data_IF_695590058330
#
_entry.id   IF_695590058330
#
_cell.length_a   1.000
_cell.length_b   1.000
_cell.length_c   1.000
_cell.angle_alpha   90.00
_cell.angle_beta   90.00
_cell.angle_gamma   90.00
#
_symmetry.space_group_name_H-M   'P 1'
#
loop_
_entity.id
_entity.type
_entity.pdbx_description
1 polymer ?
#
# COMPACT_ATOMS: atom_id res chain seq x y z
N UNK A 1 -21.54 -19.20 42.18
CA UNK A 1 -22.16 -20.58 42.43
C UNK A 1 -22.13 -21.53 40.41
N UNK A 2 -22.31 -22.53 41.05
CA UNK A 2 -21.78 -23.70 39.79
C UNK A 2 -22.99 -24.16 38.80
N UNK A 3 -22.62 -24.48 37.54
CA UNK A 3 -23.59 -25.34 36.66
C UNK A 3 -24.79 -24.74 36.42
N UNK A 4 -25.01 -24.20 34.98
CA UNK A 4 -25.21 -24.86 33.82
C UNK A 4 -24.62 -25.26 32.64
N UNK A 5 -24.29 -26.69 32.81
CA UNK A 5 -23.96 -27.16 31.50
C UNK A 5 -24.81 -28.13 30.86
N UNK A 6 -25.20 -28.63 29.69
CA UNK A 6 -25.77 -29.62 28.70
C UNK A 6 -26.72 -28.56 27.28
N UNK A 7 -26.82 -29.27 26.25
CA UNK A 7 -27.91 -28.98 25.32
C UNK A 7 -26.72 -28.31 24.23
N UNK A 8 -26.68 -28.41 22.78
CA UNK A 8 -27.41 -29.54 22.36
C UNK A 8 -25.97 -30.06 21.05
N UNK A 9 -25.58 -30.67 20.65
CA UNK A 9 -24.71 -31.54 20.06
C UNK A 9 -25.44 -32.86 19.25
N UNK A 10 -25.85 -33.06 18.52
CA UNK A 10 -26.09 -34.17 17.37
C UNK A 10 -26.62 -33.99 16.21
N UNK A 11 -26.12 -33.97 14.79
CA UNK A 11 -26.20 -34.31 13.27
C UNK A 11 -24.98 -34.25 12.70
N UNK A 12 -23.89 -35.48 13.05
CA UNK A 12 -22.81 -35.49 11.98
C UNK A 12 -22.64 -36.91 12.07
N UNK A 13 -22.72 -37.69 11.63
CA UNK A 13 -22.00 -38.73 10.89
C UNK A 13 -22.84 -39.90 9.82
N UNK A 14 -21.61 -40.88 9.18
CA UNK A 14 -22.19 -41.64 8.10
C UNK A 14 -23.70 -41.27 7.25
N UNK A 15 -22.84 -41.49 5.73
CA UNK A 15 -22.79 -42.34 4.90
C UNK A 15 -22.00 -42.65 4.00
N UNK A 16 -20.97 -43.87 3.98
CA UNK A 16 -20.02 -44.24 2.59
C UNK A 16 -19.98 -45.51 2.58
N UNK A 17 -20.34 -46.00 1.06
CA UNK A 17 -20.21 -47.29 0.57
C UNK A 17 -20.06 -46.62 -0.80
N UNK A 18 -18.85 -46.72 -1.93
CA UNK A 18 -18.33 -48.05 -2.69
C UNK A 18 -19.26 -48.37 -3.78
N UNK A 19 -19.04 -48.14 -4.89
CA UNK A 19 -19.40 -48.81 -6.28
C UNK A 19 -18.23 -48.61 -7.11
N UNK A 20 -17.50 -49.76 -7.92
CA UNK A 20 -16.68 -49.64 -8.71
C UNK A 20 -16.75 -49.97 -10.12
N UNK A 21 -16.25 -49.95 -11.17
CA UNK A 21 -15.97 -50.30 -12.32
C UNK A 21 -16.90 -48.99 -13.41
N UNK A 22 -16.29 -48.99 -14.66
CA UNK A 22 -15.41 -49.68 -15.53
C UNK A 22 -14.40 -48.86 -16.39
N UNK A 23 -13.50 -49.56 -17.12
CA UNK A 23 -12.77 -48.90 -17.86
C UNK A 23 -12.99 -49.76 -19.19
N UNK A 24 -13.33 -48.76 -20.55
CA UNK A 24 -13.44 -49.55 -21.84
C UNK A 24 -11.99 -48.59 -22.42
N UNK A 25 -10.88 -49.00 -23.06
CA UNK A 25 -10.57 -48.18 -24.16
C UNK A 25 -11.12 -47.38 -25.27
N UNK A 26 -10.53 -46.50 -26.16
CA UNK A 26 -10.93 -46.95 -27.74
C UNK A 26 -9.97 -45.96 -28.37
N UNK A 27 -8.47 -45.97 -28.76
CA UNK A 27 -7.76 -45.64 -29.96
C UNK A 27 -8.76 -44.65 -30.79
N UNK A 28 -8.24 -43.78 -31.86
CA UNK A 28 -7.45 -43.65 -33.04
C UNK A 28 -7.08 -42.57 -32.93
N UNK A 29 -6.17 -41.96 -34.30
CA UNK A 29 -5.17 -41.72 -34.75
C UNK A 29 -5.98 -40.51 -36.28
N UNK A 30 -4.81 -40.23 -36.54
CA UNK A 30 -5.14 -38.85 -38.02
C UNK A 30 -6.04 -37.84 -38.07
N UNK A 31 -5.64 -36.73 -38.66
CA UNK A 31 -4.71 -36.51 -39.26
C UNK A 31 -4.92 -35.50 -40.81
N UNK A 32 -4.53 -34.55 -40.55
CA UNK A 32 -3.92 -33.80 -42.07
C UNK A 32 -5.15 -33.30 -42.82
N UNK A 33 -5.26 -32.18 -43.15
CA UNK A 33 -4.61 -31.16 -44.26
C UNK A 33 -6.07 -30.58 -45.46
N UNK A 34 -6.63 -29.43 -44.89
CA UNK A 34 -7.00 -28.28 -46.50
C UNK A 34 -8.58 -28.24 -47.12
N UNK A 35 -8.34 -27.16 -47.09
CA UNK A 35 -9.30 -25.96 -48.27
C UNK A 35 -10.57 -26.21 -48.70
N UNK A 36 -11.57 -25.16 -48.59
CA UNK A 36 -11.89 -24.42 -49.71
C UNK A 36 -11.84 -22.58 -49.80
N UNK A 37 -12.27 -22.00 -50.93
CA UNK A 37 -12.02 -20.82 -50.88
C UNK A 37 -13.12 -20.20 -51.33
N UNK A 38 -13.56 -18.86 -50.17
CA UNK A 38 -14.35 -17.67 -51.16
C UNK A 38 -13.78 -16.40 -51.24
N UNK A 39 -14.24 -15.70 -51.93
CA UNK A 39 -13.24 -14.16 -52.24
C UNK A 39 -14.24 -12.98 -51.73
N UNK A 40 -13.37 -11.65 -51.69
CA UNK A 40 -13.66 -10.64 -52.82
C UNK A 40 -13.25 -9.53 -51.94
N UNK A 41 -12.23 -8.63 -52.22
CA UNK A 41 -12.34 -7.47 -53.01
C UNK A 41 -10.71 -7.46 -52.97
N UNK A 42 -10.67 -6.45 -54.42
CA UNK A 42 -9.08 -5.97 -55.14
C UNK A 42 -9.58 -4.57 -55.52
N UNK A 43 -9.08 -3.73 -55.16
CA UNK A 43 -8.34 -2.22 -56.05
C UNK A 43 -7.10 -1.73 -55.74
N UNK A 44 -6.19 -1.63 -56.95
CA UNK A 44 -4.81 -1.11 -57.01
C UNK A 44 -4.43 0.36 -57.67
N UNK A 45 -3.55 0.60 -56.95
CA UNK A 45 -2.46 1.65 -57.58
C UNK A 45 -1.20 1.68 -56.48
N UNK A 46 0.37 1.90 -56.65
CA UNK A 46 1.24 1.65 -58.04
C UNK A 46 1.09 2.79 -58.32
N UNK A 47 2.39 4.04 -58.48
CA UNK A 47 3.60 3.45 -58.35
C UNK A 47 4.69 3.93 -57.57
N UNK A 48 6.02 3.54 -56.44
CA UNK A 48 6.88 3.15 -57.80
C UNK A 48 7.65 4.57 -58.18
N UNK A 49 8.95 4.34 -58.10
CA UNK A 49 9.69 4.20 -57.24
C UNK A 49 11.36 3.85 -57.88
N UNK A 50 12.71 4.21 -57.19
CA UNK A 50 13.52 4.68 -56.94
C UNK A 50 14.89 5.20 -58.37
N UNK A 51 15.70 6.14 -57.99
CA UNK A 51 16.79 5.28 -58.96
C UNK A 51 17.71 5.82 -57.98
N UNK A 52 19.07 4.96 -58.26
CA UNK A 52 20.63 5.29 -57.25
C UNK A 52 21.88 5.50 -58.37
N UNK A 53 23.03 6.12 -58.02
CA UNK A 53 24.29 5.74 -59.08
C UNK A 53 24.94 5.85 -58.02
N UNK A 54 26.11 5.23 -58.35
CA UNK A 54 27.71 5.80 -58.31
C UNK A 54 28.34 6.66 -58.94
N UNK A 55 29.82 6.62 -59.19
CA UNK A 55 30.89 6.41 -58.53
C UNK A 55 32.10 6.94 -58.85
N UNK A 56 33.36 7.00 -57.92
CA UNK A 56 34.94 6.76 -57.96
C UNK A 56 35.31 8.05 -58.15
N UNK A 57 36.58 8.53 -58.08
CA UNK A 57 37.93 9.49 -58.55
C UNK A 57 37.90 9.45 -59.62
N UNK A 58 39.14 9.69 -60.53
CA UNK A 58 40.37 10.57 -59.78
C UNK A 58 40.81 11.81 -60.99
N UNK A 59 41.71 12.61 -61.36
CA UNK A 59 42.95 13.36 -60.36
C UNK A 59 43.10 14.63 -60.16
N UNK A 60 44.01 15.32 -59.23
CA UNK A 60 44.66 16.06 -60.18
C UNK A 60 45.86 16.71 -58.48
N UNK A 61 46.97 16.71 -59.05
CA UNK A 61 47.87 16.93 -58.09
C UNK A 61 48.89 18.19 -57.94
N UNK A 62 49.30 19.10 -56.97
CA UNK A 62 50.27 19.95 -57.08
C UNK A 62 51.11 20.32 -55.38
N UNK A 63 52.31 20.35 -55.74
CA UNK A 63 53.00 21.80 -54.81
C UNK A 63 52.53 22.39 -53.82
N UNK A 64 53.46 22.71 -52.50
CA UNK A 64 53.85 23.43 -51.68
C UNK A 64 53.68 24.92 -51.62
N UNK A 65 53.02 25.35 -50.58
CA UNK A 65 54.36 25.62 -49.62
C UNK A 65 53.28 26.00 -48.27
N UNK A 66 54.03 26.25 -46.81
CA UNK A 66 53.87 26.66 -45.43
C UNK A 66 53.80 28.16 -45.43
N UNK A 67 52.41 28.61 -44.84
CA UNK A 67 53.12 29.51 -44.21
C UNK A 67 51.34 29.97 -43.14
N UNK A 68 51.69 30.41 -41.97
CA UNK A 68 51.50 30.45 -40.59
C UNK A 68 49.68 31.41 -39.85
N UNK A 69 48.64 31.07 -39.89
CA UNK A 69 47.56 31.92 -39.75
C UNK A 69 46.90 31.39 -38.47
N UNK A 70 46.74 32.10 -37.25
CA UNK A 70 46.21 31.28 -36.26
C UNK A 70 44.58 31.22 -36.08
N UNK A 71 44.01 30.13 -35.71
CA UNK A 71 42.28 29.81 -35.14
C UNK A 71 42.18 29.85 -33.75
N UNK A 72 41.48 30.24 -33.14
CA UNK A 72 41.29 30.42 -31.94
C UNK A 72 40.62 29.26 -31.78
N UNK A 73 40.85 28.44 -30.65
CA UNK A 73 40.25 27.49 -29.76
C UNK A 73 39.25 28.14 -29.03
N UNK A 74 37.77 27.67 -29.80
CA UNK A 74 36.34 27.58 -28.76
C UNK A 74 36.79 27.03 -27.60
N UNK A 75 37.22 27.31 -26.44
CA UNK A 75 36.52 27.02 -25.03
C UNK A 75 35.17 26.55 -24.91
N UNK A 76 35.34 25.25 -25.20
CA UNK A 76 33.70 24.59 -24.47
C UNK A 76 33.29 24.97 -23.00
N UNK A 77 32.78 25.38 -22.58
CA UNK A 77 31.70 25.71 -21.63
C UNK A 77 31.98 24.34 -20.79
N UNK A 78 31.93 24.16 -19.40
CA UNK A 78 31.76 23.16 -18.91
C UNK A 78 30.52 22.72 -18.94
N UNK A 79 30.64 21.91 -18.97
CA UNK A 79 29.25 20.89 -18.70
C UNK A 79 28.77 21.23 -17.23
N UNK A 80 27.77 22.47 -16.96
CA UNK A 80 27.54 22.44 -15.42
C UNK A 80 26.54 21.24 -15.12
N UNK A 81 27.68 20.81 -13.36
CA UNK A 81 27.17 19.98 -12.68
C UNK A 81 25.77 20.95 -12.17
N UNK A 82 24.96 20.24 -12.64
CA UNK A 82 23.44 20.66 -11.90
C UNK A 82 23.09 20.38 -10.92
N UNK A 83 23.08 21.04 -9.86
CA UNK A 83 23.31 20.74 -8.28
C UNK A 83 21.90 19.74 -8.48
N UNK A 84 21.84 18.42 -7.32
CA UNK A 84 20.48 18.09 -6.89
C UNK A 84 19.53 18.95 -6.82
N UNK A 85 18.29 18.09 -7.41
CA UNK A 85 16.96 18.78 -7.23
C UNK A 85 16.55 18.43 -5.81
N UNK A 86 16.36 20.42 -5.03
CA UNK A 86 15.83 20.10 -3.91
C UNK A 86 14.41 20.15 -4.08
N UNK A 87 13.34 19.84 -3.27
CA UNK A 87 12.14 19.89 -3.48
C UNK A 87 11.68 21.23 -3.35
N UNK A 88 10.38 21.68 -3.87
CA UNK A 88 9.50 23.06 -3.47
C UNK A 88 9.14 22.98 -1.73
N UNK A 89 8.59 24.44 -1.91
CA UNK A 89 7.92 24.36 -0.79
C UNK A 89 6.50 24.96 -1.45
N UNK A 90 5.21 24.80 -1.31
CA UNK A 90 5.03 23.31 -1.20
C UNK A 90 5.57 22.48 -2.03
N UNK A 91 5.45 21.16 -1.29
CA UNK A 91 6.32 20.14 -2.41
C UNK A 91 5.65 19.74 -3.92
N UNK A 92 5.70 19.85 -4.68
CA UNK A 92 5.38 19.63 -6.07
C UNK A 92 6.41 18.45 -7.12
N UNK A 93 7.70 18.55 -6.59
CA UNK A 93 8.26 17.93 -7.36
C UNK A 93 8.17 16.02 -7.52
N UNK A 94 8.22 15.73 -7.98
CA UNK A 94 8.09 13.95 -7.89
C UNK A 94 9.46 13.34 -7.37
N UNK A 95 9.23 12.24 -6.71
CA UNK A 95 10.25 11.41 -6.20
C UNK A 95 11.46 11.19 -7.01
N UNK A 96 11.10 10.36 -7.69
CA UNK A 96 12.00 10.30 -9.16
C UNK A 96 12.53 11.05 -9.92
N UNK A 97 12.07 12.53 -9.99
CA UNK A 97 12.97 13.50 -10.19
C UNK A 97 14.10 14.09 -9.30
N UNK A 98 13.80 13.68 -7.92
CA UNK A 98 14.88 14.27 -6.67
C UNK A 98 16.36 12.79 -7.00
N UNK A 99 15.64 11.55 -7.06
CA UNK A 99 16.86 10.51 -7.25
C UNK A 99 16.66 10.15 -8.52
N UNK A 100 17.46 10.84 -9.75
CA UNK A 100 17.72 10.97 -11.03
C UNK A 100 18.39 9.43 -11.46
N UNK A 101 19.41 8.82 -10.46
CA UNK A 101 20.38 7.93 -10.62
C UNK A 101 19.48 6.40 -10.20
N UNK A 102 18.07 6.95 -9.58
CA UNK A 102 17.51 6.02 -9.21
C UNK A 102 17.93 5.02 -8.03
N UNK A 103 18.20 5.81 -6.80
CA UNK A 103 18.59 5.41 -5.33
C UNK A 103 18.21 6.32 -4.29
N UNK A 104 16.76 5.35 -4.05
CA UNK A 104 15.75 5.99 -3.33
C UNK A 104 16.00 5.98 -2.22
N UNK A 105 15.76 6.52 -0.82
CA UNK A 105 16.30 6.39 0.27
C UNK A 105 15.73 5.41 1.22
N UNK A 106 16.96 4.64 1.89
CA UNK A 106 16.67 3.41 2.27
C UNK A 106 15.93 3.59 4.23
N UNK A 107 14.86 2.53 4.40
CA UNK A 107 14.43 2.94 5.77
C UNK A 107 15.46 2.45 6.82
N UNK A 108 14.56 2.61 8.01
CA UNK A 108 15.48 2.00 9.29
C UNK A 108 15.86 0.53 9.03
N UNK A 109 17.07 0.57 9.29
CA UNK A 109 17.42 -0.83 9.18
C UNK A 109 17.85 -1.57 10.27
N UNK A 110 16.96 -2.49 10.48
CA UNK A 110 17.02 -3.04 11.95
C UNK A 110 17.48 -4.47 12.00
N UNK A 111 18.47 -5.42 13.21
CA UNK A 111 18.19 -6.41 13.09
C UNK A 111 17.06 -7.23 13.91
N UNK A 112 16.60 -8.31 13.36
CA UNK A 112 15.05 -9.11 13.05
C UNK A 112 15.01 -9.49 14.55
N UNK A 113 14.18 -9.45 15.54
CA UNK A 113 13.64 -9.29 16.27
C UNK A 113 14.04 -10.55 17.50
N UNK A 114 14.03 -10.25 18.48
CA UNK A 114 14.52 -11.62 19.70
C UNK A 114 13.66 -12.24 19.49
N UNK A 115 12.61 -11.92 19.30
CA UNK A 115 11.09 -12.70 19.40
C UNK A 115 11.38 -14.52 18.92
N UNK A 116 11.75 -15.31 20.04
CA UNK A 116 11.94 -16.79 19.29
C UNK A 116 13.43 -17.11 18.01
N UNK A 117 13.79 -16.16 17.98
CA UNK A 117 14.62 -16.57 16.71
C UNK A 117 15.99 -16.62 17.54
N UNK A 118 16.80 -17.64 16.77
CA UNK A 118 18.64 -17.64 17.70
C UNK A 118 19.25 -16.48 17.17
N UNK A 119 19.30 -15.15 18.39
CA UNK A 119 19.89 -14.52 18.10
C UNK A 119 21.44 -14.45 17.58
N UNK A 120 22.18 -15.63 17.64
CA UNK A 120 22.96 -15.95 16.75
C UNK A 120 22.33 -15.77 15.35
N UNK A 121 21.33 -16.86 14.78
CA UNK A 121 21.02 -16.49 13.48
C UNK A 121 20.53 -15.29 12.98
N UNK A 122 19.92 -14.56 13.78
CA UNK A 122 19.66 -13.28 13.15
C UNK A 122 20.43 -12.35 12.95
N UNK A 123 21.57 -12.22 13.80
CA UNK A 123 23.43 -11.56 13.20
C UNK A 123 23.94 -12.08 12.28
N UNK A 124 24.18 -13.49 12.18
CA UNK A 124 24.42 -14.16 10.97
C UNK A 124 23.94 -13.66 10.08
N UNK A 125 22.93 -13.59 9.73
CA UNK A 125 22.41 -12.83 8.15
C UNK A 125 22.40 -11.83 7.65
N UNK A 126 23.29 -10.73 8.18
CA UNK A 126 23.88 -9.64 8.05
C UNK A 126 25.41 -10.13 7.26
N UNK A 127 25.94 -11.20 7.64
CA UNK A 127 27.43 -11.59 7.34
C UNK A 127 27.34 -12.55 6.28
N UNK A 128 26.22 -13.00 6.11
CA UNK A 128 26.37 -14.28 5.27
C UNK A 128 26.17 -13.96 3.56
N UNK A 129 26.81 -14.31 2.96
CA UNK A 129 26.74 -14.45 1.33
C UNK A 129 25.63 -14.68 0.49
N UNK A 130 25.26 -15.49 1.08
CA UNK A 130 24.09 -16.63 0.57
C UNK A 130 23.25 -15.28 0.55
N UNK A 131 22.48 -14.78 2.04
CA UNK A 131 21.61 -13.71 2.65
C UNK A 131 21.67 -12.51 1.55
N UNK A 132 22.87 -12.19 1.43
CA UNK A 132 23.48 -10.92 0.93
C UNK A 132 23.22 -11.28 -1.01
N UNK A 133 23.38 -12.48 -1.66
CA UNK A 133 22.56 -12.82 -3.05
C UNK A 133 21.86 -12.85 -2.72
N UNK A 134 20.69 -13.08 -2.27
CA UNK A 134 19.22 -13.20 -2.38
C UNK A 134 18.70 -11.62 -2.01
N UNK A 135 19.36 -11.02 -0.74
CA UNK A 135 18.77 -9.59 -0.96
C UNK A 135 18.96 -8.54 -2.13
N UNK A 136 20.55 -9.32 -2.99
CA UNK A 136 20.44 -8.41 -4.19
C UNK A 136 19.73 -9.23 -5.02
N UNK A 137 18.93 -9.73 -4.93
CA UNK A 137 18.09 -10.60 -5.98
C UNK A 137 16.82 -9.70 -6.04
N UNK A 138 16.70 -9.09 -4.59
CA UNK A 138 14.84 -8.19 -4.30
C UNK A 138 15.06 -6.84 -4.41
N UNK A 139 16.62 -5.97 -4.78
CA UNK A 139 16.83 -5.30 -4.07
C UNK A 139 15.85 -3.88 -5.12
N UNK A 140 15.37 -4.44 -6.38
CA UNK A 140 14.79 -3.49 -7.52
C UNK A 140 13.26 -3.37 -6.69
N UNK A 141 12.34 -4.47 -5.74
CA UNK A 141 11.34 -4.78 -5.36
C UNK A 141 11.31 -3.41 -3.83
N UNK A 142 12.80 -3.88 -3.64
CA UNK A 142 13.05 -2.85 -2.31
C UNK A 142 12.71 -1.36 -2.43
N UNK A 143 13.61 -1.22 -3.67
CA UNK A 143 13.75 0.24 -4.48
C UNK A 143 12.48 0.87 -5.31
N UNK A 144 11.73 0.02 -5.54
CA UNK A 144 10.45 0.67 -6.09
C UNK A 144 9.22 0.94 -4.38
N UNK A 145 9.61 0.13 -3.52
CA UNK A 145 8.97 0.37 -2.13
C UNK A 145 9.65 1.38 -1.35
N UNK A 146 10.62 2.15 -1.69
CA UNK A 146 11.79 3.11 -1.07
C UNK A 146 11.50 4.49 -1.72
N UNK A 147 10.75 4.67 -2.63
CA UNK A 147 10.23 5.65 -4.02
C UNK A 147 8.80 6.14 -3.11
N UNK A 148 7.98 4.89 -2.94
CA UNK A 148 6.74 4.95 -2.51
C UNK A 148 6.83 5.64 -0.87
N UNK A 149 7.43 5.53 -0.26
CA UNK A 149 7.89 5.63 1.21
C UNK A 149 8.50 6.51 1.21
N UNK A 150 9.48 7.29 0.42
CA UNK A 150 9.83 8.65 0.19
C UNK A 150 8.72 9.86 -0.33
N UNK A 151 7.70 9.28 -1.03
CA UNK A 151 6.67 10.26 -1.53
C UNK A 151 5.69 10.46 -0.19
N UNK A 152 5.67 8.93 0.64
CA UNK A 152 4.77 9.15 2.07
C UNK A 152 5.48 10.00 2.94
N UNK A 153 6.44 10.19 2.86
CA UNK A 153 7.92 11.35 4.19
C UNK A 153 7.14 12.22 3.44
N UNK A 154 7.57 12.88 2.36
CA UNK A 154 7.28 13.97 2.18
C UNK A 154 5.97 14.42 2.12
N UNK A 155 5.02 13.85 1.97
CA UNK A 155 3.45 13.97 1.98
C UNK A 155 3.58 14.26 2.99
N UNK A 156 3.45 13.62 4.76
CA UNK A 156 2.62 13.40 5.89
C UNK A 156 3.80 14.92 6.36
N UNK A 157 4.57 14.82 6.29
CA UNK A 157 5.85 16.45 6.75
C UNK A 157 4.80 17.60 6.54
N UNK A 158 4.63 17.81 4.88
CA UNK A 158 3.84 19.18 5.07
C UNK A 158 2.92 19.12 5.02
N UNK A 159 1.24 18.14 5.58
CA UNK A 159 0.64 17.84 5.85
C UNK A 159 0.59 18.16 7.52
N UNK A 160 1.19 17.68 8.23
CA UNK A 160 1.77 18.15 9.68
C UNK A 160 1.17 19.38 9.88
N UNK A 161 2.48 19.87 8.87
CA UNK A 161 2.77 21.45 9.19
C UNK A 161 1.13 21.93 8.39
N UNK A 162 0.42 21.54 7.28
CA UNK A 162 -0.30 22.65 6.96
C UNK A 162 -1.55 22.13 7.60
N UNK A 163 -1.94 21.11 8.00
CA UNK A 163 -3.53 20.77 8.75
C UNK A 163 -3.37 22.12 9.93
N UNK A 164 -4.87 22.36 10.02
CA UNK A 164 -5.48 23.27 11.42
C UNK A 164 -6.70 22.93 11.74
N UNK A 165 -6.88 23.08 12.26
CA UNK A 165 -8.61 23.13 12.94
C UNK A 165 -9.27 24.17 12.70
N UNK A 166 -10.54 24.02 12.04
CA UNK A 166 -11.66 25.13 11.07
C UNK A 166 -11.29 24.24 9.79
N UNK A 167 -10.76 23.53 9.42
CA UNK A 167 -11.17 22.81 7.92
C UNK A 167 -11.94 21.98 7.89
N UNK A 168 -12.28 21.85 6.43
CA UNK A 168 -13.26 20.42 6.69
C UNK A 168 -12.30 19.26 6.25
N UNK A 169 -12.99 18.16 6.83
CA UNK A 169 -12.01 16.66 5.93
C UNK A 169 -12.03 16.51 4.62
N UNK A 170 -12.61 17.25 3.93
CA UNK A 170 -12.70 16.92 1.96
C UNK A 170 -11.31 17.82 1.82
N UNK A 171 -11.47 19.19 2.32
CA UNK A 171 -9.91 20.37 2.22
C UNK A 171 -8.96 19.24 2.59
N UNK A 172 -8.18 19.20 3.72
CA UNK A 172 -7.64 17.84 4.70
C UNK A 172 -7.33 16.86 3.26
N UNK A 173 -8.15 15.91 3.17
CA UNK A 173 -8.04 15.39 2.06
C UNK A 173 -7.54 15.48 0.82
N UNK A 174 -8.43 15.92 -0.02
CA UNK A 174 -7.48 16.70 -1.24
C UNK A 174 -6.48 17.13 -1.35
N UNK A 175 -5.93 17.99 -0.39
CA UNK A 175 -4.52 18.45 -0.25
C UNK A 175 -3.45 17.46 0.32
N UNK A 176 -3.86 16.27 0.62
CA UNK A 176 -3.16 15.31 1.32
C UNK A 176 -3.17 14.76 -0.15
N UNK A 177 -4.16 13.92 -0.84
CA UNK A 177 -3.98 13.39 -1.53
C UNK A 177 -3.53 14.31 -3.06
N UNK A 178 -3.81 15.18 -3.03
CA UNK A 178 -3.23 15.86 -4.33
C UNK A 178 -1.54 16.05 -4.61
N UNK A 179 -0.94 16.83 -3.11
CA UNK A 179 0.42 16.12 -2.78
C UNK A 179 1.07 14.94 -2.70
N UNK A 180 0.59 13.46 -2.84
CA UNK A 180 1.09 12.57 -2.46
C UNK A 180 0.99 12.21 -4.49
N UNK A 181 0.14 12.27 -4.77
CA UNK A 181 -0.20 12.24 -6.27
C UNK A 181 1.21 12.97 -7.47
N UNK A 182 1.02 14.13 -6.69
CA UNK A 182 2.48 14.92 -7.60
C UNK A 182 3.76 14.21 -6.97
N UNK A 183 3.85 13.94 -5.98
CA UNK A 183 5.51 13.22 -4.97
C UNK A 183 5.62 11.81 -5.50
N UNK A 184 4.29 10.48 -5.98
CA UNK A 184 4.21 9.67 -6.32
C UNK A 184 4.86 9.49 -7.95
N UNK A 185 4.31 10.57 -8.30
CA UNK A 185 3.67 10.85 -9.87
C UNK A 185 2.70 9.63 -10.65
N UNK A 186 1.72 10.18 -10.04
CA UNK A 186 0.74 9.18 -10.57
C UNK A 186 0.00 9.14 -11.99
N UNK A 187 0.78 8.21 -12.32
CA UNK A 187 0.67 7.14 -13.33
C UNK A 187 -0.66 5.80 -13.57
N UNK A 188 -1.65 5.58 -13.76
CA UNK A 188 -2.19 4.58 -13.59
C UNK A 188 -2.29 3.68 -12.46
N UNK A 189 -1.44 2.43 -12.76
CA UNK A 189 -1.38 1.48 -11.81
C UNK A 189 -0.08 1.25 -11.64
N UNK A 190 0.58 1.64 -12.45
CA UNK A 190 2.31 1.77 -12.05
C UNK A 190 2.97 3.18 -10.88
N UNK A 191 1.97 3.95 -10.48
CA UNK A 191 2.41 4.96 -9.56
C UNK A 191 0.86 5.35 -9.34
N UNK A 192 0.80 5.83 -7.99
CA UNK A 192 -0.30 5.70 -7.36
C UNK A 192 -0.48 5.91 -5.64
N UNK A 193 -1.79 6.08 -5.41
CA UNK A 193 -2.30 6.12 -3.95
C UNK A 193 -3.16 4.72 -3.74
N UNK A 194 -2.49 4.01 -2.80
CA UNK A 194 -3.11 2.66 -2.94
C UNK A 194 -4.42 2.12 -1.84
N UNK A 195 -4.75 3.26 -1.42
CA UNK A 195 -6.08 3.35 -0.55
C UNK A 195 -6.36 4.60 -0.14
N UNK A 196 -7.82 5.08 -0.14
CA UNK A 196 -8.08 6.22 0.04
C UNK A 196 -7.26 6.77 1.56
N UNK A 197 -7.31 8.50 1.88
CA UNK A 197 -6.66 8.72 2.82
C UNK A 197 -8.24 8.42 3.92
N UNK A 198 -7.47 7.75 4.93
CA UNK A 198 -8.15 8.01 6.30
C UNK A 198 -8.01 8.99 6.99
N UNK A 199 -8.88 9.82 7.70
CA UNK A 199 -8.96 11.20 8.14
C UNK A 199 -9.90 10.97 9.98
N UNK A 200 -9.56 9.59 10.47
CA UNK A 200 -10.75 8.94 11.03
C UNK A 200 -10.46 9.58 12.80
N UNK A 201 -11.89 9.91 13.69
CA UNK A 201 -11.86 10.81 14.61
C UNK A 201 -11.98 10.33 15.80
N UNK A 202 -11.58 10.71 16.83
CA UNK A 202 -12.02 10.11 18.28
C UNK A 202 -12.47 8.83 18.00
N UNK A 203 -13.61 8.36 18.52
CA UNK A 203 -13.73 7.12 19.00
C UNK A 203 -14.26 6.31 17.27
N UNK A 204 -13.66 6.76 16.42
CA UNK A 204 -13.79 6.27 14.80
C UNK A 204 -12.06 5.82 14.88
N UNK A 205 -11.96 4.42 14.77
CA UNK A 205 -9.83 4.19 14.82
C UNK A 205 -10.29 4.22 13.08
N UNK A 206 -10.70 3.79 12.27
CA UNK A 206 -10.22 3.31 10.51
C UNK A 206 -11.21 3.81 10.08
N UNK A 207 -10.87 3.41 8.51
CA UNK A 207 -11.72 3.67 7.43
C UNK A 207 -12.58 4.98 6.88
N UNK A 208 -12.22 5.69 8.17
CA UNK A 208 -13.43 7.10 7.63
C UNK A 208 -12.37 7.69 6.73
N UNK A 209 -12.98 8.01 5.34
CA UNK A 209 -12.68 9.22 4.60
C UNK A 209 -13.85 10.17 4.23
N UNK A 210 -14.00 11.19 4.06
CA UNK A 210 -15.54 11.85 3.81
C UNK A 210 -16.13 11.74 2.51
N UNK A 211 -17.72 11.50 2.04
CA UNK A 211 -18.16 11.47 1.28
C UNK A 211 -18.52 12.85 0.43
N UNK A 212 -18.35 12.49 -0.82
CA UNK A 212 -19.02 13.90 -1.31
C UNK A 212 -20.15 15.20 -0.30
N UNK A 213 -19.90 15.83 -0.24
CA UNK A 213 -21.12 16.93 0.47
C UNK A 213 -20.83 16.91 1.96
N UNK A 214 -19.58 16.06 2.72
CA UNK A 214 -19.83 15.96 3.95
C UNK A 214 -19.12 16.88 4.52
N UNK A 215 -19.85 17.91 5.84
CA UNK A 215 -20.04 19.08 6.13
C UNK A 215 -18.69 18.99 7.43
N UNK A 216 -18.26 17.74 7.99
CA UNK A 216 -17.17 17.30 8.93
C UNK A 216 -16.41 18.50 8.52
N UNK A 217 -16.27 19.77 9.93
CA UNK A 217 -15.11 20.13 10.27
C UNK A 217 -14.05 19.74 11.13
N UNK A 218 -12.73 19.86 11.35
CA UNK A 218 -11.48 19.35 12.24
C UNK A 218 -11.55 20.05 13.54
N UNK A 219 -11.67 20.01 14.73
CA UNK A 219 -11.94 20.61 15.92
C UNK A 219 -10.46 20.66 16.79
N UNK A 220 -10.23 21.03 18.04
CA UNK A 220 -8.97 21.48 18.59
C UNK A 220 -8.85 20.41 19.06
N UNK A 221 -9.86 19.72 19.96
CA UNK A 221 -9.85 18.95 20.67
C UNK A 221 -10.48 17.44 19.87
N UNK A 222 -10.30 17.18 18.66
CA UNK A 222 -10.30 15.90 17.85
C UNK A 222 -8.88 15.13 17.99
N UNK A 223 -8.93 14.04 17.91
CA UNK A 223 -7.77 12.78 17.94
C UNK A 223 -8.01 12.26 16.58
N UNK A 224 -7.59 12.80 15.47
CA UNK A 224 -7.42 12.04 14.06
C UNK A 224 -6.62 10.99 14.05
N UNK A 225 -6.97 9.98 13.02
CA UNK A 225 -5.91 9.44 12.75
C UNK A 225 -6.01 9.71 10.84
N UNK A 226 -4.58 10.28 10.48
CA UNK A 226 -4.08 10.49 8.82
C UNK A 226 -3.08 9.22 8.79
N UNK A 227 -4.15 8.65 7.97
CA UNK A 227 -3.85 7.26 7.38
C UNK A 227 -3.87 6.88 6.09
N UNK A 228 -2.70 6.85 5.24
CA UNK A 228 -2.84 6.63 3.68
C UNK A 228 -1.71 6.35 2.81
N UNK A 229 -2.18 5.29 1.79
CA UNK A 229 -1.07 4.32 0.65
C UNK A 229 -0.42 5.07 -0.47
N UNK A 230 0.74 5.21 -0.26
CA UNK A 230 1.33 5.23 -1.89
C UNK A 230 1.99 3.55 -2.35
N UNK A 231 1.57 3.92 -4.02
CA UNK A 231 2.73 3.00 -4.56
C UNK A 231 3.38 2.63 -5.64
N UNK A 232 4.39 2.01 -5.71
CA UNK A 232 5.24 1.89 -7.41
C UNK A 232 4.65 0.26 -7.80
N UNK A 233 4.29 0.06 -8.54
CA UNK A 233 4.13 -1.34 -9.43
C UNK A 233 3.28 -1.90 -8.33
N UNK A 234 2.42 -1.56 -7.71
CA UNK A 234 1.70 -2.44 -6.67
C UNK A 234 2.43 -2.50 -5.30
N UNK A 235 3.59 -2.06 -5.11
CA UNK A 235 4.38 -2.21 -4.00
C UNK A 235 3.97 -0.91 -3.32
N UNK A 236 3.21 -1.16 -2.15
CA UNK A 236 2.36 -0.36 -1.47
C UNK A 236 2.85 -0.18 0.17
N UNK A 237 3.20 1.10 0.20
CA UNK A 237 3.84 1.67 1.51
C UNK A 237 2.11 1.80 2.03
N UNK A 238 1.47 1.40 3.33
CA UNK A 238 0.91 1.29 4.25
C UNK A 238 1.55 2.10 5.82
N UNK A 239 1.12 3.02 6.29
CA UNK A 239 1.90 3.79 6.89
C UNK A 239 0.76 4.75 7.69
N UNK A 240 0.90 5.00 9.41
CA UNK A 240 -0.51 6.53 9.24
C UNK A 240 0.52 6.87 10.82
N UNK A 241 -0.58 7.98 10.99
CA UNK A 241 0.04 8.44 12.27
C UNK A 241 -1.30 9.48 13.04
N UNK A 242 -1.31 9.29 14.21
CA UNK A 242 -2.23 10.45 14.90
C UNK A 242 -1.51 11.83 14.95
N UNK A 243 -3.17 12.72 14.39
CA UNK A 243 -2.93 14.24 14.61
C UNK A 243 -4.10 14.53 15.63
N UNK A 244 -3.05 15.53 16.75
CA UNK A 244 -3.95 16.32 17.68
C UNK A 244 -3.45 17.54 17.80
N UNK A 245 -4.31 18.56 18.20
CA UNK A 245 -3.64 20.17 18.32
C UNK A 245 -3.70 20.26 19.75
N UNK A 246 -4.63 19.64 20.80
CA UNK A 246 -4.68 19.66 22.80
C UNK A 246 -3.69 18.31 23.38
N UNK A 247 -2.70 19.10 24.02
CA UNK A 247 -1.83 18.00 24.33
C UNK A 247 -2.30 17.10 25.64
N UNK A 248 -3.37 17.30 26.05
CA UNK A 248 -4.00 16.64 26.48
C UNK A 248 -3.94 15.04 26.89
N UNK A 249 -4.09 14.33 25.13
CA UNK A 249 -4.08 13.61 24.49
C UNK A 249 -2.41 12.65 24.00
N UNK A 250 -1.53 13.59 24.09
CA UNK A 250 0.07 13.63 24.22
C UNK A 250 -0.07 12.07 24.38
N UNK A 251 0.07 11.72 26.17
CA UNK A 251 0.01 10.35 26.65
C UNK A 251 -0.86 9.37 25.82
N UNK A 252 -1.85 9.40 25.09
CA UNK A 252 -2.59 8.35 24.78
C UNK A 252 -1.72 8.26 22.84
N UNK A 253 -1.01 9.20 22.64
CA UNK A 253 -0.09 9.29 21.48
C UNK A 253 0.73 8.40 21.85
N UNK A 254 1.73 8.73 22.95
CA UNK A 254 3.32 8.39 23.50
C UNK A 254 2.85 6.63 23.88
N UNK A 255 1.67 6.41 24.48
CA UNK A 255 1.37 4.96 24.52
C UNK A 255 1.13 3.96 23.35
N UNK A 256 0.62 4.60 22.12
CA UNK A 256 0.45 3.85 20.69
C UNK A 256 1.99 3.76 20.18
N UNK A 257 2.50 4.94 20.32
CA UNK A 257 3.99 5.17 19.11
C UNK A 257 4.77 3.93 19.83
N UNK A 258 4.47 4.01 21.29
CA UNK A 258 5.72 2.42 21.78
C UNK A 258 5.06 1.14 21.50
N UNK A 259 3.73 1.17 21.44
CA UNK A 259 3.28 -0.11 20.96
C UNK A 259 3.50 -0.54 19.72
N UNK A 260 3.44 0.10 18.60
CA UNK A 260 3.59 0.12 17.27
C UNK A 260 4.92 -0.26 17.38
N UNK A 261 6.39 0.36 18.07
CA UNK A 261 7.55 0.42 18.17
C UNK A 261 8.15 -1.01 18.69
N UNK A 262 7.03 -1.20 19.64
CA UNK A 262 7.45 -2.83 20.09
C UNK A 262 6.78 -3.28 19.33
N UNK A 263 5.70 -3.29 18.82
CA UNK A 263 5.52 -4.62 17.44
C UNK A 263 6.63 -4.49 16.48
N UNK A 264 7.12 -3.37 15.94
CA UNK A 264 8.54 -3.56 15.07
C UNK A 264 9.63 -3.97 15.72
N UNK A 265 9.66 -3.58 16.69
CA UNK A 265 11.03 -4.57 17.82
C UNK A 265 10.74 -5.89 17.43
N UNK A 266 9.66 -6.66 17.95
CA UNK A 266 9.52 -7.59 17.77
C UNK A 266 9.30 -8.43 16.71
N UNK A 267 9.04 -8.00 15.53
CA UNK A 267 8.72 -8.53 14.13
C UNK A 267 10.34 -9.15 13.61
N UNK A 268 9.86 -10.26 12.89
CA UNK A 268 11.33 -10.80 12.57
C UNK A 268 10.84 -12.56 11.60
N UNK A 269 12.04 -12.67 10.61
CA UNK A 269 12.05 -13.75 10.17
C UNK A 269 12.00 -14.77 11.39
N UNK A 270 10.60 -15.93 11.26
CA UNK A 270 10.30 -17.05 11.85
C UNK A 270 9.89 -16.27 13.09
N UNK A 271 9.25 -15.41 13.79
CA UNK A 271 8.66 -14.77 14.68
C UNK A 271 7.22 -15.43 14.64
N UNK A 272 6.51 -15.76 15.72
CA UNK A 272 5.08 -15.78 15.41
C UNK A 272 4.33 -14.73 15.81
N UNK A 273 3.32 -14.89 14.88
CA UNK A 273 2.24 -13.51 15.06
C UNK A 273 1.78 -13.31 16.44
N UNK A 274 1.44 -14.24 17.04
CA UNK A 274 0.89 -13.70 18.51
C UNK A 274 2.01 -13.47 19.25
N UNK A 275 3.34 -14.31 19.45
CA UNK A 275 3.99 -13.33 20.13
C UNK A 275 4.31 -11.84 19.91
N UNK A 276 3.90 -11.17 18.81
CA UNK A 276 4.43 -9.89 18.20
C UNK A 276 3.06 -8.86 19.14
N UNK A 277 1.87 -9.86 18.80
CA UNK A 277 0.22 -9.23 19.28
C UNK A 277 0.58 -9.08 21.21
N UNK A 278 1.11 -9.99 21.81
CA UNK A 278 1.84 -10.48 23.09
C UNK A 278 2.53 -9.66 23.67
N UNK A 279 3.25 -8.95 23.14
CA UNK A 279 4.19 -7.76 23.63
C UNK A 279 3.86 -6.33 22.96
N UNK A 280 2.83 -5.98 22.08
CA UNK A 280 2.60 -5.11 21.42
C UNK A 280 1.27 -5.07 22.51
N UNK A 281 0.72 -5.87 23.10
CA UNK A 281 -0.46 -5.61 24.35
C UNK A 281 0.39 -4.66 25.68
N UNK A 282 1.54 -6.16 26.20
CA UNK A 282 2.01 -5.80 27.53
C UNK A 282 2.45 -3.99 27.06
N UNK A 283 3.02 -3.47 26.30
CA UNK A 283 3.52 -2.07 26.13
C UNK A 283 2.35 -0.79 26.35
N UNK A 284 1.12 -1.25 25.24
CA UNK A 284 -0.11 -1.07 25.23
C UNK A 284 -1.12 -0.70 26.63
N UNK A 285 -0.71 -1.65 27.33
CA UNK A 285 -1.65 -1.99 28.05
C UNK A 285 -0.93 -1.39 29.50
N UNK A 286 0.08 -0.96 29.88
CA UNK A 286 1.22 -0.36 30.86
C UNK A 286 0.80 1.04 30.91
N UNK A 287 0.28 1.78 29.50
CA UNK A 287 -0.01 3.26 29.94
C UNK A 287 -1.06 3.51 30.87
N UNK A 288 -1.16 4.24 31.36
CA UNK A 288 -2.24 5.49 31.74
C UNK A 288 -2.53 6.27 31.46
N UNK A 289 -3.85 7.18 31.23
CA UNK A 289 -3.71 8.17 30.81
C UNK A 289 -5.10 9.25 31.66
N UNK A 290 -5.09 10.57 32.06
CA UNK A 290 -6.06 11.15 32.79
C UNK A 290 -6.28 12.42 31.45
N UNK A 291 -8.02 12.00 31.28
CA UNK A 291 -8.59 13.03 29.68
C UNK A 291 -9.79 13.18 30.95
N UNK A 292 -10.07 14.91 30.82
CA UNK A 292 -10.80 15.51 31.46
C UNK A 292 -11.67 15.65 32.92
N UNK A 293 -10.46 14.48 33.93
CA UNK A 293 -10.66 14.40 34.56
C UNK A 293 -10.83 12.93 35.48
N UNK A 294 -10.43 11.96 34.45
CA UNK A 294 -10.97 10.34 34.42
C UNK A 294 -9.76 9.99 33.78
N UNK A 295 -9.37 8.44 34.86
CA UNK A 295 -8.03 8.03 34.66
C UNK A 295 -8.47 7.39 33.91
N UNK A 296 -7.92 6.75 32.73
CA UNK A 296 -8.18 5.17 31.40
C UNK A 296 -6.65 4.50 31.42
N UNK A 297 -6.57 3.17 31.87
CA UNK A 297 -5.43 2.27 31.05
C UNK A 297 -6.03 2.31 29.38
N UNK A 298 -4.66 2.65 28.65
CA UNK A 298 -5.24 2.41 27.33
C UNK A 298 -5.15 0.77 27.37
N UNK A 299 -5.83 0.53 26.43
CA UNK A 299 -6.25 -0.66 25.69
C UNK A 299 -6.14 -1.18 23.87
N UNK A 300 -5.66 -2.21 23.79
CA UNK A 300 -5.28 -3.06 22.22
C UNK A 300 -6.91 -2.91 21.95
N UNK A 301 -7.04 -2.25 20.58
CA UNK A 301 -8.34 -2.26 20.21
C UNK A 301 -8.40 -3.86 19.41
N UNK A 302 -8.92 -4.92 20.23
CA UNK A 302 -8.44 -6.57 20.14
C UNK A 302 -9.35 -6.72 18.88
N UNK A 303 -10.16 -6.33 18.28
CA UNK A 303 -10.55 -6.53 16.51
C UNK A 303 -9.95 -5.81 15.69
N UNK A 304 -8.78 -5.27 15.84
CA UNK A 304 -8.12 -4.42 14.60
C UNK A 304 -6.43 -5.17 14.66
N UNK A 305 -6.06 -4.80 13.58
CA UNK A 305 -4.98 -6.33 13.15
C UNK A 305 -3.72 -5.35 12.03
N UNK A 306 -2.55 -5.17 12.37
CA UNK A 306 -1.32 -5.12 11.26
C UNK A 306 -1.82 -6.43 10.30
N UNK A 307 -1.20 -6.28 9.12
CA UNK A 307 -1.18 -7.55 7.85
C UNK A 307 0.16 -7.78 7.08
N UNK A 308 0.08 -8.71 6.92
CA UNK A 308 1.25 -9.13 5.42
C UNK A 308 0.79 -7.98 4.16
N UNK A 309 1.16 -7.59 3.47
CA UNK A 309 1.37 -6.60 2.55
C UNK A 309 2.08 -7.82 1.12
N UNK A 310 0.98 -7.29 -0.04
CA UNK A 310 1.38 -8.36 -1.25
C UNK A 310 1.02 -6.97 -2.40
N UNK A 311 2.16 -7.58 -3.72
CA UNK A 311 1.77 -6.60 -4.87
C UNK A 311 0.17 -6.34 -5.16
N UNK A 312 -0.35 -4.79 -5.24
CA UNK A 312 -2.11 -4.70 -4.99
C UNK A 312 -2.82 -5.22 -4.40
N UNK A 313 -2.47 -5.60 -3.02
CA UNK A 313 -3.18 -6.35 -2.26
C UNK A 313 -2.64 -6.00 -1.33
N UNK A 314 -3.69 -4.61 -0.11
CA UNK A 314 -3.43 -4.29 1.21
C UNK A 314 -3.54 -5.86 2.25
N UNK A 315 -4.56 -6.51 2.54
CA UNK A 315 -4.37 -7.39 3.07
C UNK A 315 -4.33 -9.03 2.59
N UNK A 316 -2.94 -9.43 2.57
CA UNK A 316 -2.58 -10.73 1.88
C UNK A 316 -2.92 -11.70 2.39
N UNK A 317 -3.18 -11.91 3.47
CA UNK A 317 -3.61 -13.12 4.31
C UNK A 317 -3.50 -12.69 5.54
N UNK A 318 -1.86 -12.94 6.04
CA UNK A 318 -1.09 -12.72 7.63
C UNK A 318 -1.67 -11.46 8.00
N UNK A 319 -2.49 -11.95 9.54
CA UNK A 319 -2.49 -10.74 10.48
C UNK A 319 -1.94 -10.84 11.42
N UNK A 320 -1.87 -9.85 11.25
CA UNK A 320 -0.53 -9.04 12.69
C UNK A 320 -1.69 -8.98 14.27
N UNK A 321 -1.47 -9.51 14.85
CA UNK A 321 -2.47 -8.89 16.19
C UNK A 321 -1.87 -8.28 17.07
N UNK A 322 -2.46 -7.23 17.36
CA UNK A 322 -2.66 -6.26 19.03
C UNK A 322 -2.53 -6.52 20.01
N UNK A 323 -2.89 -8.24 20.38
CA UNK A 323 -3.19 -8.23 21.86
C UNK A 323 -2.55 -10.42 21.71
N UNK A 324 -2.61 -10.68 22.96
CA UNK A 324 -2.14 -11.85 23.27
C UNK A 324 -2.73 -13.00 22.14
N UNK A 325 -2.82 -13.79 22.32
CA UNK A 325 -4.01 -15.13 21.78
C UNK A 325 -4.48 -15.10 20.23
N UNK A 326 -3.57 -14.69 19.43
CA UNK A 326 -3.89 -14.71 18.43
C UNK A 326 -2.77 -16.13 17.33
N UNK A 327 -2.61 -16.24 16.11
CA UNK A 327 -2.40 -17.99 15.70
C UNK A 327 -0.73 -17.79 16.03
N UNK A 328 -0.53 -18.78 15.90
CA UNK A 328 1.12 -19.28 15.56
C UNK A 328 1.95 -19.28 14.37
N UNK A 329 0.95 -18.99 13.37
CA UNK A 329 1.74 -18.52 12.37
C UNK A 329 3.12 -17.56 11.98
N UNK A 330 3.86 -17.77 11.46
CA UNK A 330 5.28 -17.41 11.23
C UNK A 330 5.50 -15.80 10.46
N UNK A 331 5.93 -14.83 10.60
CA UNK A 331 6.63 -13.96 9.46
C UNK A 331 7.47 -14.74 8.72
N UNK A 332 7.62 -14.62 7.20
CA UNK A 332 8.23 -15.26 6.52
C UNK A 332 9.47 -14.36 5.85
N UNK A 333 10.63 -15.07 5.34
CA UNK A 333 11.85 -14.03 4.26
C UNK A 333 10.65 -13.54 2.90
N UNK A 334 11.52 -12.13 2.84
CA UNK A 334 11.03 -11.29 1.74
C UNK A 334 9.34 -10.97 1.61
N UNK A 335 8.63 -10.71 2.77
CA UNK A 335 7.53 -10.84 3.61
C UNK A 335 7.35 -8.75 3.71
N UNK A 336 6.48 -8.30 3.12
CA UNK A 336 5.94 -7.12 3.65
C UNK A 336 5.27 -7.38 4.50
N UNK A 337 5.15 -6.16 6.01
CA UNK A 337 4.13 -6.23 6.59
C UNK A 337 3.39 -4.60 7.54
N UNK A 338 2.37 -4.73 7.03
CA UNK A 338 1.87 -3.28 8.20
C UNK A 338 2.16 -4.09 9.43
N UNK A 339 3.00 -2.67 10.31
CA UNK A 339 2.74 -3.57 11.79
C UNK A 339 1.73 -1.87 11.89
N UNK A 340 0.97 -1.72 12.45
CA UNK A 340 -0.24 -1.26 12.74
C UNK A 340 -0.82 -1.26 14.23
N UNK A 341 -0.87 -0.10 15.45
CA UNK A 341 -1.57 -0.41 16.57
C UNK A 341 -2.59 0.51 16.93
N UNK A 342 -3.76 0.26 17.71
CA UNK A 342 -4.76 1.29 17.92
C UNK A 342 -4.79 1.11 19.65
N UNK A 343 -5.16 1.93 20.11
CA UNK A 343 -5.13 2.55 21.27
C UNK A 343 -6.53 2.94 21.34
N UNK A 344 -7.12 2.76 22.81
CA UNK A 344 -8.71 3.12 23.16
C UNK A 344 -8.71 3.02 24.17
N UNK A 345 -9.08 4.31 24.89
CA UNK A 345 -10.09 4.53 26.12
C UNK A 345 -11.82 4.19 25.83
N UNK A 346 -11.88 3.43 24.79
CA UNK A 346 -13.03 2.93 25.16
C UNK A 346 -13.56 1.62 25.54
N UNK A 347 -13.90 0.41 25.07
CA UNK A 347 -14.18 -1.32 25.04
C UNK A 347 -12.88 -1.93 24.66
N UNK A 348 -12.06 -1.03 23.91
CA UNK A 348 -10.79 -1.93 23.09
C UNK A 348 -11.66 -2.56 21.78
N UNK A 349 -12.53 -2.35 21.52
CA UNK A 349 -13.59 -2.66 20.37
C UNK A 349 -14.09 -2.13 19.17
N UNK A 350 -14.21 -2.34 18.29
CA UNK A 350 -14.43 -1.53 16.99
C UNK A 350 -15.79 -2.02 16.58
N UNK A 351 -16.65 -1.61 15.70
CA UNK A 351 -17.78 -2.40 14.79
C UNK A 351 -18.29 -1.17 14.03
N UNK A 352 -18.45 -1.63 12.49
CA UNK A 352 -18.95 -0.78 11.63
C UNK A 352 -20.49 -0.18 11.95
N UNK A 353 -20.23 2.12 11.56
CA UNK A 353 -21.10 2.63 12.37
C UNK A 353 -20.39 3.93 11.18
N UNK A 354 -21.48 4.71 10.48
CA UNK A 354 -21.82 6.19 9.61
C UNK A 354 -21.38 5.78 8.28
N UNK A 355 -21.58 6.72 7.46
CA UNK A 355 -21.84 6.13 5.48
C UNK A 355 -20.59 5.17 5.28
N UNK A 356 -20.74 4.34 4.89
CA UNK A 356 -19.31 3.66 4.43
C UNK A 356 -18.72 4.59 3.28
N UNK A 357 -17.51 4.62 2.90
CA UNK A 357 -16.68 5.58 1.88
C UNK A 357 -15.87 4.72 1.35
N UNK A 358 -15.28 3.60 1.78
CA UNK A 358 -13.97 2.92 1.02
C UNK A 358 -14.60 1.87 0.38
N UNK A 359 -14.01 1.15 -0.50
CA UNK A 359 -14.64 0.00 -1.57
C UNK A 359 -13.08 -0.66 -1.65
N UNK A 360 -13.26 -1.71 -1.93
CA UNK A 360 -11.92 -2.84 -2.51
C UNK A 360 -12.26 -4.18 -3.22
N UNK A 361 -11.78 -4.00 -4.65
CA UNK A 361 -12.41 -5.28 -5.17
C UNK A 361 -11.52 -6.59 -4.93
N UNK A 362 -12.46 -7.30 -4.73
CA UNK A 362 -12.41 -8.98 -3.93
C UNK A 362 -11.24 -9.24 -4.63
N UNK A 363 -10.29 -9.42 -4.23
CA UNK A 363 -8.76 -9.86 -5.12
C UNK A 363 -9.22 -11.46 -5.24
N UNK A 364 -9.33 -12.25 -4.33
CA UNK A 364 -9.42 -13.74 -5.16
C UNK A 364 -11.15 -13.80 -5.98
N UNK A 365 -12.05 -12.79 -6.31
CA UNK A 365 -12.91 -12.74 -7.12
C UNK A 365 -12.79 -13.39 -8.50
N UNK A 366 -13.15 -14.45 -8.92
CA UNK A 366 -13.10 -15.14 -9.98
C UNK A 366 -14.30 -14.26 -11.14
N UNK A 367 -14.97 -14.83 -12.12
CA UNK A 367 -15.74 -13.99 -13.22
C UNK A 367 -17.64 -13.65 -12.17
N UNK A 368 -17.38 -12.85 -11.82
CA UNK A 368 -18.93 -12.61 -11.51
C UNK A 368 -20.00 -12.11 -12.31
N UNK A 369 -21.31 -12.97 -12.43
CA UNK A 369 -22.24 -12.80 -13.55
C UNK A 369 -23.21 -11.33 -13.79
N UNK A 370 -22.51 -10.14 -13.93
CA UNK A 370 -23.25 -9.31 -13.60
C UNK A 370 -24.36 -9.25 -14.21
N UNK A 371 -25.66 -9.23 -14.42
CA UNK A 371 -26.89 -8.23 -14.95
C UNK A 371 -26.92 -7.11 -15.62
N UNK A 372 -26.74 -6.03 -14.60
CA UNK A 372 -26.98 -4.72 -15.05
C UNK A 372 -25.60 -4.39 -15.82
N UNK A 373 -26.34 -2.98 -16.73
CA UNK A 373 -25.07 -2.62 -17.65
C UNK A 373 -24.06 -1.08 -16.59
N UNK A 374 -25.01 -0.54 -16.06
CA UNK A 374 -24.00 0.27 -14.45
C UNK A 374 -23.04 -0.33 -14.34
N UNK A 375 -23.15 -1.43 -13.58
CA UNK A 375 -22.89 -2.45 -12.66
C UNK A 375 -21.57 -2.91 -13.43
N UNK A 376 -21.79 -3.72 -14.80
CA UNK A 376 -20.94 -3.58 -15.63
C UNK A 376 -19.61 -2.71 -15.73
N UNK A 377 -20.40 -1.69 -16.16
CA UNK A 377 -19.40 -0.27 -16.66
C UNK A 377 -18.75 0.22 -15.46
N UNK A 378 -19.46 0.16 -14.39
CA UNK A 378 -18.56 0.60 -12.98
C UNK A 378 -17.33 -0.22 -12.87
N UNK A 379 -17.22 -1.59 -12.66
CA UNK A 379 -16.59 -2.45 -12.19
C UNK A 379 -15.51 -2.94 -13.55
N UNK A 380 -15.81 -2.15 -14.62
CA UNK A 380 -14.81 -2.12 -15.96
C UNK A 380 -13.74 -0.43 -15.56
N UNK A 381 -14.72 0.50 -14.91
CA UNK A 381 -14.04 1.79 -14.60
C UNK A 381 -12.91 1.09 -13.36
N UNK A 382 -13.48 0.62 -12.26
CA UNK A 382 -12.87 0.10 -10.73
C UNK A 382 -11.61 -0.72 -11.59
N UNK A 383 -11.81 -1.88 -12.08
CA UNK A 383 -10.38 -2.31 -13.25
C UNK A 383 -9.35 -1.88 -13.56
N UNK A 384 -10.11 -0.53 -14.54
CA UNK A 384 -8.90 0.09 -15.03
C UNK A 384 -8.23 1.04 -13.88
N UNK A 385 -9.10 1.61 -13.16
CA UNK A 385 -8.47 2.94 -12.59
C UNK A 385 -7.74 2.58 -10.99
N UNK A 386 -8.59 1.23 -10.23
CA UNK A 386 -7.40 0.62 -8.92
C UNK A 386 -7.30 -0.96 -9.06
N UNK A 387 -7.52 -1.61 -10.10
CA UNK A 387 -7.32 -2.89 -10.11
C UNK A 387 -8.17 -4.12 -9.19
N UNK A 388 -7.06 -4.38 -8.00
CA UNK A 388 -7.14 -4.70 -6.73
C UNK A 388 -7.15 -3.83 -5.62
N UNK A 389 -6.65 -2.71 -5.79
CA UNK A 389 -6.28 -1.22 -4.55
C UNK A 389 -7.80 -0.99 -4.54
N UNK A 390 -7.61 -0.10 -3.16
CA UNK A 390 -9.27 0.25 -2.48
C UNK A 390 -9.12 1.54 -3.22
N UNK A 391 -10.49 2.06 -2.79
CA UNK A 391 -10.73 3.45 -3.63
C UNK A 391 -11.68 4.18 -2.91
N UNK A 392 -12.15 5.07 -3.45
CA UNK A 392 -13.41 5.81 -2.26
C UNK A 392 -14.75 6.56 -3.19
N UNK A 393 -15.27 6.75 -2.72
CA UNK A 393 -16.52 7.30 -3.73
C UNK A 393 -16.51 8.94 -4.16
N UNK A 394 -15.51 9.78 -3.61
CA UNK A 394 -14.83 10.70 -4.28
C UNK A 394 -13.72 10.71 -5.14
N UNK A 395 -13.05 9.29 -5.35
CA UNK A 395 -12.27 8.77 -6.55
C UNK A 395 -13.35 8.07 -7.51
N UNK A 396 -14.25 7.81 -7.44
CA UNK A 396 -14.96 7.80 -8.61
C UNK A 396 -15.72 9.16 -8.99
N UNK A 397 -15.72 9.68 -8.11
CA UNK A 397 -16.63 11.10 -8.62
C UNK A 397 -15.90 11.92 -9.50
N UNK A 398 -13.75 11.94 -8.89
CA UNK A 398 -13.07 12.38 -9.52
C UNK A 398 -12.65 11.57 -11.21
N UNK A 399 -12.63 10.14 -11.06
CA UNK A 399 -12.71 9.84 -12.73
C UNK A 399 -14.08 9.75 -13.70
N UNK A 400 -14.73 10.78 -13.23
CA UNK A 400 -16.61 11.21 -13.70
C UNK A 400 -17.24 10.37 -13.47
N UNK A 401 -17.16 9.17 -12.77
CA UNK A 401 -18.75 8.50 -12.57
C UNK A 401 -19.91 9.45 -11.98
N UNK A 402 -20.83 9.16 -12.39
CA UNK A 402 -21.94 9.39 -11.48
C UNK A 402 -23.24 8.72 -11.28
N UNK A 403 -24.11 9.06 -10.34
CA UNK A 403 -24.95 7.78 -10.40
C UNK A 403 -24.91 6.47 -9.90
N UNK A 404 -23.49 6.45 -9.45
CA UNK A 404 -23.04 5.04 -9.71
C UNK A 404 -23.37 3.95 -8.06
N UNK A 405 -23.88 4.66 -7.30
CA UNK A 405 -24.32 3.84 -6.03
C UNK A 405 -25.27 2.73 -5.73
N UNK A 406 -26.35 3.05 -6.90
CA UNK A 406 -26.87 1.05 -6.94
C UNK A 406 -26.16 0.29 -7.40
N UNK A 407 -25.47 0.57 -8.46
CA UNK A 407 -24.13 -0.09 -9.07
C UNK A 407 -22.91 -0.72 -8.30
N UNK A 408 -22.74 0.41 -7.00
CA UNK A 408 -21.48 -0.03 -6.64
C UNK A 408 -22.72 -1.32 -5.56
N UNK A 409 -23.64 -0.61 -4.96
CA UNK A 409 -24.25 -1.60 -4.04
C UNK A 409 -24.28 -2.90 -4.92
N UNK A 410 -24.98 -3.12 -6.12
CA UNK A 410 -25.16 -4.23 -6.74
C UNK A 410 -23.81 -5.02 -7.54
N UNK A 411 -22.60 -4.77 -7.01
CA UNK A 411 -21.09 -5.25 -7.04
C UNK A 411 -20.53 -5.96 -5.65
N UNK A 412 -20.88 -5.13 -4.64
CA UNK A 412 -21.04 -5.38 -3.14
C UNK A 412 -21.78 -6.86 -2.62
N UNK A 413 -23.17 -6.63 -3.44
CA UNK A 413 -24.24 -7.85 -2.96
C UNK A 413 -23.69 -9.13 -4.12
N UNK A 414 -22.53 -9.31 -4.95
CA UNK A 414 -22.15 -10.15 -5.46
C UNK A 414 -20.85 -10.56 -5.20
N UNK A 415 -20.27 -10.18 -4.27
CA UNK A 415 -18.65 -10.29 -4.05
C UNK A 415 -18.11 -9.97 -5.08
N UNK A 416 -18.28 -9.05 -5.99
CA UNK A 416 -17.11 -8.73 -6.96
C UNK A 416 -16.24 -7.23 -6.35
N UNK A 417 -16.57 -6.70 -5.11
CA UNK A 417 -16.30 -5.62 -4.91
C UNK A 417 -16.77 -5.76 -3.05
N UNK A 418 -15.88 -5.82 -2.07
CA UNK A 418 -16.11 -5.30 -0.83
C UNK A 418 -16.17 -3.66 -0.23
N UNK A 419 -17.12 -3.93 0.73
CA UNK A 419 -17.80 -2.26 1.39
C UNK A 419 -16.95 -2.32 2.92
N UNK A 420 -15.88 -1.25 3.26
CA UNK A 420 -14.79 -1.06 4.13
C UNK A 420 -15.61 0.09 4.93
N UNK A 421 -16.63 -0.22 5.77
CA UNK A 421 -17.15 1.25 6.56
C UNK A 421 -16.33 1.50 7.71
N UNK A 422 -16.43 2.62 8.48
CA UNK A 422 -15.83 3.35 9.52
C UNK A 422 -16.24 2.27 10.55
N UNK A 423 -14.52 1.91 11.97
CA UNK A 423 -14.69 1.26 12.41
C UNK A 423 -14.39 2.06 13.67
N UNK A 424 -15.52 1.97 14.47
CA UNK A 424 -15.80 2.84 15.75
C UNK A 424 -16.07 2.61 17.10
N UNK A 425 -15.21 2.23 18.03
CA UNK A 425 -15.59 1.62 19.48
C UNK A 425 -16.41 3.12 19.95
N UNK A 426 -16.75 2.67 21.08
CA UNK A 426 -17.99 3.60 21.88
C UNK A 426 -17.98 5.31 21.53
N UNK A 427 -19.03 5.89 21.63
CA UNK A 427 -19.07 7.39 21.13
C UNK A 427 -18.75 7.70 22.77
N UNK A 428 -17.92 8.64 22.40
CA UNK A 428 -17.33 9.57 24.05
C UNK A 428 -16.20 9.40 24.15
N UNK A 429 -15.14 7.76 24.08
CA UNK A 429 -13.91 7.68 23.64
C UNK A 429 -13.28 8.49 22.77
N UNK A 430 -11.95 7.79 22.63
CA UNK A 430 -10.48 8.29 22.05
C UNK A 430 -10.51 7.22 21.74
N UNK A 431 -9.58 7.36 20.15
CA UNK A 431 -8.59 5.97 19.72
C UNK A 431 -7.52 6.79 19.11
N UNK A 432 -6.29 6.10 19.30
CA UNK A 432 -5.12 7.06 18.45
C UNK A 432 -4.51 5.34 17.54
N UNK A 433 -3.50 5.78 16.22
CA UNK A 433 -2.94 4.57 15.43
C UNK A 433 -1.46 5.60 15.10
N UNK A 434 -0.54 4.21 15.13
CA UNK A 434 0.83 4.61 14.70
C UNK A 434 1.07 3.28 13.59
N UNK A 435 1.76 3.33 12.72
CA UNK A 435 1.94 2.67 11.48
C UNK A 435 2.63 2.76 11.04
N UNK A 436 3.96 1.27 10.31
CA UNK A 436 4.77 1.20 9.27
C UNK A 436 4.58 0.14 8.27
N UNK A 437 4.88 0.45 7.36
CA UNK A 437 5.03 -0.85 6.54
C UNK A 437 6.80 -0.80 7.13
N UNK A 438 6.79 -2.25 7.18
CA UNK A 438 7.93 -2.89 7.01
C UNK A 438 8.65 -3.67 5.93
N UNK A 439 9.53 -4.13 5.99
CA UNK A 439 10.18 -5.81 4.90
C UNK A 439 10.82 -6.38 5.42
N UNK A 440 10.91 -8.00 5.72
CA UNK A 440 11.82 -9.03 6.13
C UNK A 440 12.84 -9.00 5.10
N UNK A 441 13.84 -8.27 4.80
CA UNK A 441 14.85 -8.71 3.72
C UNK A 441 15.73 -10.21 4.21
N UNK A 442 15.81 -10.77 3.20
CA UNK A 442 16.89 -12.16 3.81
C UNK A 442 18.66 -11.59 4.73
N UNK A 443 18.47 -9.84 5.06
CA UNK A 443 19.88 -9.87 5.72
C UNK A 443 19.46 -8.96 6.56
N UNK A 444 18.25 -8.36 7.02
CA UNK A 444 17.73 -7.69 7.72
C UNK A 444 16.40 -7.40 8.21
N UNK A 445 16.23 -6.28 8.93
CA UNK A 445 14.28 -5.47 8.73
C UNK A 445 14.78 -4.25 8.27
N UNK A 446 13.75 -3.50 7.35
CA UNK A 446 14.10 -2.44 7.24
C UNK A 446 12.79 -2.22 7.21
N UNK A 447 12.58 -1.19 8.34
CA UNK A 447 11.04 -0.35 8.69
C UNK A 447 11.29 0.88 7.74
N UNK A 448 10.49 0.29 6.12
CA UNK A 448 10.83 0.97 5.45
C UNK A 448 10.12 2.80 5.09
N UNK A 449 8.78 2.98 5.79
CA UNK A 449 8.52 4.16 6.24
C UNK A 449 8.90 4.74 7.14
N UNK A 450 9.60 4.12 7.63
CA UNK A 450 10.19 5.21 8.61
C UNK A 450 10.74 6.69 8.57
N UNK A 451 10.30 7.82 9.31
CA UNK A 451 11.32 9.07 8.81
C UNK A 451 11.56 9.72 10.00
N UNK A 452 12.24 11.03 9.98
CA UNK A 452 12.63 11.81 11.52
C UNK A 452 11.54 12.10 12.12
N UNK A 453 10.11 12.16 11.89
CA UNK A 453 9.14 12.36 12.31
C UNK A 453 8.36 11.19 13.23
N UNK A 454 8.36 9.90 12.86
CA UNK A 454 7.92 9.14 13.63
C UNK A 454 8.45 7.60 13.05
#
# INVERSE_FOLDING_TARGET
>A
MAAVLDEVGKSAEKLVDEEKNEIVDEEDKTGAAEASKKKKKKKKKKKAGKFCSSTTEVTENNGETEEVKKKKKKKRKPKDKGGVKQQTDPPSIPVSELFPDGNFPVGQIMVHGPAGVDDRMAKLRFTSEEARALDRMHNDIYNEARQAAEAHRQTRRHIMEWIKPGMTMIEICNELEETARKLIGEDGLLAGLAFPTGCSRNHCAAHYTPNAGDPTVLEFDDVTKIDFGTHINGRIIDCAFTLIFNPKYDPLIEAVRDATNTGIKAAGIDVQLCDVGAAIQEVMESYEVELDGKTYQVKSIRNLNGHSISPYRIHAGKTVPIVRGGEAIRMEENEFYAIETFGSTGRGVVHDDMECSHYMKSFDAGFVPLRLQSSKSLLNTINKHFGTLAFCKRWLDRVGCTKYQMALKDLCEKGAVEAYPPLVDVKGCYTAQFEHTLVLRPTCKEVISRGDDY
#
